data_IF_721510553767
#
_entry.id   IF_721510553767
#
_cell.length_a   1.000
_cell.length_b   1.000
_cell.length_c   1.000
_cell.angle_alpha   90.00
_cell.angle_beta   90.00
_cell.angle_gamma   90.00
#
_symmetry.space_group_name_H-M   'P 1'
#
loop_
_entity.id
_entity.type
_entity.pdbx_description
1 polymer ?
#
# COMPACT_ATOMS: atom_id res chain seq x y z
N UNK A 1 -0.19 -0.87 18.15
CA UNK A 1 -0.23 -1.58 17.10
C UNK A 1 -1.09 -0.54 16.12
N UNK A 2 -0.57 0.13 15.30
CA UNK A 2 -1.04 0.71 13.95
C UNK A 2 -2.66 -0.49 13.11
N UNK A 3 -2.98 0.17 12.47
CA UNK A 3 -4.19 -0.79 11.43
C UNK A 3 -3.48 -1.31 10.25
N UNK A 4 -2.37 -0.74 10.02
CA UNK A 4 -1.53 -0.88 8.74
C UNK A 4 -0.40 -0.56 8.77
N UNK A 5 0.52 -1.76 9.54
CA UNK A 5 2.11 -1.36 9.91
C UNK A 5 2.79 -1.92 8.72
N UNK A 6 4.08 -0.91 9.01
CA UNK A 6 5.11 -0.93 7.88
C UNK A 6 5.06 -2.54 7.18
N UNK A 7 5.23 -2.74 6.07
CA UNK A 7 5.22 -3.88 5.45
C UNK A 7 4.10 -4.82 5.06
N UNK A 8 2.46 -4.04 5.52
CA UNK A 8 1.99 -4.82 4.98
C UNK A 8 1.46 -4.21 3.89
N UNK A 9 1.42 -5.82 3.13
CA UNK A 9 0.34 -5.31 2.10
C UNK A 9 -0.90 -4.79 1.72
N UNK A 10 -1.55 -4.24 1.00
CA UNK A 10 -3.07 -3.69 0.88
C UNK A 10 -3.56 -3.35 -0.56
N UNK A 11 -4.22 -3.34 -0.92
CA UNK A 11 -5.55 -2.77 -1.76
C UNK A 11 -5.93 -1.59 -1.36
N UNK A 12 -5.77 -0.59 -2.81
CA UNK A 12 -6.08 1.03 -2.90
C UNK A 12 -7.57 0.51 -3.45
N UNK A 13 -8.10 1.97 -3.05
CA UNK A 13 -9.98 1.82 -3.88
C UNK A 13 -9.67 2.00 -5.25
N UNK A 14 -8.69 2.40 -5.37
CA UNK A 14 -8.34 2.45 -7.01
C UNK A 14 -8.21 1.37 -7.57
N UNK A 15 -7.80 0.55 -6.89
CA UNK A 15 -7.07 -1.20 -7.80
C UNK A 15 -6.31 -1.54 -7.90
N UNK A 16 -5.34 -0.29 -7.37
CA UNK A 16 -3.66 -0.77 -7.71
C UNK A 16 -3.42 -1.39 -5.97
N UNK A 17 -2.35 -1.94 -5.89
CA UNK A 17 -1.77 -3.11 -5.16
C UNK A 17 -0.21 -2.55 -4.36
N UNK A 18 -0.31 -2.37 -3.02
CA UNK A 18 1.32 -1.75 -2.60
C UNK A 18 1.82 -1.84 -1.46
N UNK A 19 2.72 -2.07 -0.81
CA UNK A 19 3.11 -2.06 0.41
C UNK A 19 3.24 -0.71 1.11
N UNK A 20 2.75 -0.94 2.64
CA UNK A 20 3.10 -0.10 3.28
C UNK A 20 4.46 0.41 4.01
N UNK A 21 4.81 1.76 3.17
CA UNK A 21 6.63 2.00 3.74
C UNK A 21 6.55 3.03 4.67
N UNK A 22 5.71 3.93 5.48
CA UNK A 22 5.32 4.80 6.56
C UNK A 22 4.33 4.62 7.28
N UNK A 23 4.22 4.94 8.25
CA UNK A 23 2.99 4.76 9.35
C UNK A 23 2.59 6.64 9.81
N UNK A 24 1.82 6.94 10.17
CA UNK A 24 1.35 8.77 10.56
C UNK A 24 0.26 8.39 11.98
N UNK A 25 1.65 8.81 13.11
CA UNK A 25 0.95 8.29 14.61
C UNK A 25 -0.29 8.86 14.47
N UNK A 26 -0.92 10.12 14.45
CA UNK A 26 -1.70 10.41 14.42
C UNK A 26 -2.96 10.54 13.19
N UNK A 27 -2.73 9.64 12.50
CA UNK A 27 -3.53 9.78 11.01
C UNK A 27 -3.35 8.16 10.75
N UNK A 28 -3.64 7.05 11.36
CA UNK A 28 -3.21 5.39 11.76
C UNK A 28 -3.82 4.93 10.14
N UNK A 29 -5.08 5.54 9.75
CA UNK A 29 -5.47 4.61 8.14
C UNK A 29 -4.82 5.79 7.31
N UNK A 30 -4.29 6.70 7.33
CA UNK A 30 -3.69 7.48 6.13
C UNK A 30 -2.12 7.14 6.03
N UNK A 31 -1.30 5.74 5.97
CA UNK A 31 -0.05 5.59 6.23
C UNK A 31 0.46 5.69 4.71
N UNK A 32 1.65 6.12 4.64
CA UNK A 32 2.84 6.30 2.77
C UNK A 32 2.62 4.57 2.43
N UNK A 33 2.13 4.51 1.40
CA UNK A 33 2.37 3.17 0.79
C UNK A 33 3.16 3.49 -0.57
N UNK A 34 4.19 2.14 -1.16
CA UNK A 34 4.21 2.28 -2.16
C UNK A 34 3.72 1.22 -3.33
N UNK A 35 3.39 1.76 -4.23
CA UNK A 35 2.57 1.26 -5.60
C UNK A 35 3.26 0.04 -6.01
N UNK A 36 2.57 -1.25 -6.33
CA UNK A 36 3.89 -2.16 -6.91
C UNK A 36 3.21 -3.25 -7.92
N UNK A 37 1.84 -3.11 -8.04
CA UNK A 37 0.89 -3.63 -8.92
C UNK A 37 -0.03 -2.28 -9.51
N UNK A 38 -0.04 -1.84 -10.56
CA UNK A 38 -1.27 -1.52 -11.51
C UNK A 38 -2.89 -2.38 -10.83
N UNK A 39 -4.07 -1.52 -11.34
CA UNK A 39 -5.17 -2.47 -11.31
C UNK A 39 -5.57 -3.36 -12.06
N UNK A 40 -4.55 -3.52 -13.22
CA UNK A 40 -4.65 -4.94 -14.23
C UNK A 40 -3.60 -5.68 -13.63
N UNK A 41 -2.80 -5.40 -12.24
CA UNK A 41 -2.43 -6.41 -11.63
C UNK A 41 -0.78 -6.59 -12.46
N UNK A 42 -0.90 -5.43 -13.28
CA UNK A 42 0.64 -5.36 -14.09
C UNK A 42 1.60 -4.89 -13.03
N UNK A 43 3.47 -5.06 -13.12
CA UNK A 43 3.86 -4.28 -12.45
C UNK A 43 3.73 -2.59 -12.90
N UNK A 44 3.41 -1.85 -11.37
CA UNK A 44 3.26 -0.39 -11.80
C UNK A 44 4.80 0.05 -12.43
N UNK A 45 4.51 0.87 -13.51
CA UNK A 45 5.83 1.37 -14.36
C UNK A 45 6.62 2.59 -13.41
N UNK A 46 6.06 3.26 -12.38
CA UNK A 46 7.09 3.87 -11.77
C UNK A 46 6.66 3.52 -10.09
N UNK A 47 7.39 3.03 -9.31
CA UNK A 47 7.16 2.47 -8.18
C UNK A 47 7.10 3.80 -7.04
N UNK A 48 5.87 4.43 -7.24
CA UNK A 48 5.64 6.02 -6.40
C UNK A 48 5.32 5.56 -5.04
N UNK A 49 5.90 6.24 -4.08
CA UNK A 49 5.19 6.08 -2.80
C UNK A 49 4.12 7.37 -3.01
N UNK A 50 3.05 6.95 -2.58
CA UNK A 50 1.82 7.54 -2.21
C UNK A 50 1.37 8.15 -0.96
N UNK A 51 1.71 8.84 -0.30
CA UNK A 51 0.63 9.54 1.03
C UNK A 51 -0.30 9.54 1.14
N UNK A 52 -1.38 8.51 1.85
CA UNK A 52 -2.77 8.86 1.58
C UNK A 52 -3.02 10.32 2.53
N UNK A 53 -1.91 10.53 3.30
CA UNK A 53 -2.75 11.56 4.47
C UNK A 53 -2.88 12.90 3.17
N UNK A 54 -2.45 12.85 2.01
CA UNK A 54 -2.52 14.11 1.41
C UNK A 54 -3.06 13.69 -0.08
N UNK A 55 -3.48 12.59 -0.08
CA UNK A 55 -4.53 11.90 -1.40
C UNK A 55 -5.74 11.39 -0.56
N UNK A 56 -6.86 12.25 -0.57
CA UNK A 56 -7.87 11.88 0.25
C UNK A 56 -8.88 11.05 -0.37
N UNK A 57 -8.86 11.13 -2.15
CA UNK A 57 -9.46 10.40 -2.87
C UNK A 57 -8.75 8.89 -2.40
N UNK A 58 -7.84 8.69 -2.19
CA UNK A 58 -7.13 7.05 -2.34
C UNK A 58 -7.62 6.65 -1.17
N UNK A 59 -7.79 5.27 -0.69
CA UNK A 59 -7.93 4.84 0.46
C UNK A 59 -7.63 3.19 0.04
N UNK A 60 -7.51 2.86 1.54
CA UNK A 60 -7.00 1.44 1.74
C UNK A 60 -7.96 0.41 1.47
N UNK A 61 -8.81 -0.19 0.28
CA UNK A 61 -9.70 -1.17 0.27
C UNK A 61 -9.42 -2.37 1.38
N UNK A 62 -8.58 -3.17 1.78
CA UNK A 62 -8.48 -4.14 2.67
C UNK A 62 -6.80 -4.46 2.72
N UNK A 63 -6.31 -5.24 3.51
CA UNK A 63 -5.61 -5.54 4.09
C UNK A 63 -5.13 -6.91 2.95
N UNK A 64 -4.13 -7.21 2.60
CA UNK A 64 -3.85 -8.44 1.86
C UNK A 64 -2.87 -9.95 3.03
N UNK A 65 -3.47 -10.81 2.76
CA UNK A 65 -3.06 -12.31 3.15
C UNK A 65 -1.33 -12.07 2.67
N UNK A 66 -0.53 -12.92 3.55
CA UNK A 66 0.78 -13.08 2.61
C UNK A 66 0.54 -14.34 1.60
N UNK A 67 1.40 -14.35 0.68
CA UNK A 67 1.44 -14.31 -0.59
C UNK A 67 0.21 -14.10 -1.49
N UNK A 68 -0.57 -12.68 -1.15
CA UNK A 68 -1.95 -13.11 -2.48
C UNK A 68 -1.05 -12.06 -3.34
N UNK A 69 -0.21 -11.15 -3.23
CA UNK A 69 0.79 -10.36 -4.32
C UNK A 69 1.45 -11.27 -4.63
N UNK A 70 1.97 -11.44 -6.18
CA UNK A 70 2.82 -11.61 -6.95
C UNK A 70 4.18 -11.39 -6.58
N UNK A 71 4.85 -10.36 -5.77
CA UNK A 71 5.65 -10.60 -5.27
C UNK A 71 5.60 -10.28 -3.35
N UNK A 72 6.95 -10.75 -3.02
CA UNK A 72 7.03 -10.79 -1.34
C UNK A 72 7.55 -9.29 -1.25
N UNK A 73 6.21 -8.79 -0.14
CA UNK A 73 6.27 -6.83 0.53
C UNK A 73 8.23 -6.90 1.11
N UNK A 74 8.37 -8.08 1.43
CA UNK A 74 9.38 -7.94 2.39
C UNK A 74 10.79 -8.04 2.13
N UNK A 75 10.75 -8.15 0.40
CA UNK A 75 11.76 -8.03 -0.58
C UNK A 75 12.36 -6.19 -0.74
N UNK A 76 11.44 -5.72 -0.68
CA UNK A 76 11.41 -4.24 -0.82
C UNK A 76 12.34 -3.18 0.35
N UNK A 77 12.48 -4.28 1.59
CA UNK A 77 13.05 -3.35 2.26
C UNK A 77 14.52 -4.13 2.87
#
# INVERSE_FOLDING_TARGET
MGAFPVGSAVELTSGDYGVVVGEHVSQRLKPKMRVLLDRAGKLARSRQVIDLAVEPQIRIRRALEQGQLAFDPRRLF
#
